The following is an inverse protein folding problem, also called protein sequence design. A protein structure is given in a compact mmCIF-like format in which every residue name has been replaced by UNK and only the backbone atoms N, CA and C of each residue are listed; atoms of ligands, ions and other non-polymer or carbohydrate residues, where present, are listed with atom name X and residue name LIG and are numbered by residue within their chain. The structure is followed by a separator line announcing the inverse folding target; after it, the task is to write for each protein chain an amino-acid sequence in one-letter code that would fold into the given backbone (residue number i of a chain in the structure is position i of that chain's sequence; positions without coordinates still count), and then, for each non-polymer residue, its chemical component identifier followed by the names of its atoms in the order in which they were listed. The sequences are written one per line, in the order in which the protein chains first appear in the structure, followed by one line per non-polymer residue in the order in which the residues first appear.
data_IF_366977705257
#
_entry.id   IF_366977705257
#
_cell.length_a   1.000
_cell.length_b   1.000
_cell.length_c   1.000
_cell.angle_alpha   90.00
_cell.angle_beta   90.00
_cell.angle_gamma   90.00
#
_symmetry.space_group_name_H-M   'P 1'
#
loop_
_entity.id
_entity.type
_entity.pdbx_description
1 polymer ?
#
# COMPACT_ATOMS: atom_id res chain seq x y z
N UNK A 1 11.00 -20.60 -16.61
CA UNK A 1 10.92 -19.29 -16.91
C UNK A 1 9.55 -18.98 -16.65
N UNK A 2 8.59 -18.37 -15.28
CA UNK A 2 7.60 -18.11 -15.20
C UNK A 2 7.06 -17.04 -15.28
N UNK A 3 6.55 -16.68 -16.44
CA UNK A 3 5.99 -15.44 -16.68
C UNK A 3 4.55 -15.12 -15.99
N UNK A 4 4.85 -14.47 -14.58
CA UNK A 4 3.52 -13.86 -13.76
C UNK A 4 2.83 -12.69 -15.41
N UNK A 5 1.48 -13.28 -15.21
CA UNK A 5 0.63 -12.40 -15.85
C UNK A 5 -0.41 -12.05 -15.12
N UNK A 6 -0.30 -11.04 -14.15
CA UNK A 6 -1.31 -10.07 -13.70
C UNK A 6 -2.82 -10.01 -14.93
N UNK A 7 -3.66 -10.62 -14.37
CA UNK A 7 -4.68 -10.77 -15.11
C UNK A 7 -5.47 -9.91 -14.13
N UNK A 8 -6.07 -8.32 -14.43
CA UNK A 8 -7.52 -7.82 -14.49
C UNK A 8 -8.45 -8.36 -15.21
N UNK A 9 -9.39 -8.64 -14.79
CA UNK A 9 -10.78 -8.70 -15.55
C UNK A 9 -11.86 -7.87 -14.98
N UNK A 10 -12.75 -7.03 -15.15
CA UNK A 10 -13.26 -7.03 -16.73
C UNK A 10 -13.32 -5.08 -16.83
N UNK A 11 -13.36 -4.92 -18.49
CA UNK A 11 -14.31 -4.03 -18.75
C UNK A 11 -14.10 -2.82 -19.44
N UNK A 12 -12.24 -2.29 -19.92
CA UNK A 12 -12.03 -1.66 -20.80
C UNK A 12 -11.05 -2.32 -21.21
N UNK A 13 -11.13 -2.39 -22.33
CA UNK A 13 -10.03 -2.81 -23.07
C UNK A 13 -8.95 -1.56 -23.64
N UNK A 14 -8.12 -1.04 -22.70
CA UNK A 14 -7.02 -0.41 -23.19
C UNK A 14 -6.68 -0.75 -24.34
N UNK A 15 -7.16 -0.22 -25.62
CA UNK A 15 -6.11 -0.45 -26.60
C UNK A 15 -4.81 -0.14 -26.55
N UNK A 16 -3.78 -0.96 -26.29
CA UNK A 16 -2.66 -0.04 -26.12
C UNK A 16 -1.86 0.00 -27.89
N UNK A 17 -2.21 0.88 -27.83
CA UNK A 17 -2.13 1.22 -29.62
C UNK A 17 -1.53 2.58 -29.57
N UNK A 18 -0.36 2.93 -28.75
CA UNK A 18 0.54 4.24 -28.94
C UNK A 18 1.84 3.41 -29.46
N UNK A 19 2.26 4.05 -30.30
CA UNK A 19 3.66 3.21 -31.45
C UNK A 19 4.83 3.59 -30.18
N UNK A 20 4.75 4.87 -29.68
CA UNK A 20 5.93 5.47 -28.14
C UNK A 20 5.84 4.70 -27.27
N UNK A 21 5.02 3.85 -26.83
CA UNK A 21 5.03 2.88 -25.30
C UNK A 21 5.78 1.63 -25.92
N UNK A 22 5.48 1.26 -27.29
CA UNK A 22 6.25 -0.23 -27.55
C UNK A 22 7.64 0.06 -27.52
N UNK A 23 7.99 1.07 -27.71
CA UNK A 23 9.59 1.23 -27.69
C UNK A 23 10.04 1.02 -26.43
N UNK A 24 9.50 1.55 -25.17
CA UNK A 24 9.86 0.97 -23.95
C UNK A 24 9.99 -0.37 -23.21
N UNK A 25 9.10 -1.67 -24.01
CA UNK A 25 9.31 -2.65 -23.46
C UNK A 25 10.18 -2.89 -24.17
N UNK A 26 10.52 -2.68 -25.60
CA UNK A 26 12.03 -3.54 -26.24
C UNK A 26 13.15 -2.74 -25.83
N UNK A 27 13.25 -1.24 -24.86
CA UNK A 27 14.17 -0.84 -24.14
C UNK A 27 14.88 -1.61 -22.73
N UNK A 28 13.74 -2.36 -22.08
CA UNK A 28 13.81 -3.23 -20.92
C UNK A 28 14.37 -4.68 -21.64
N UNK A 29 14.37 -4.94 -22.63
CA UNK A 29 15.54 -6.00 -23.51
C UNK A 29 16.43 -5.61 -23.74
N UNK A 30 16.94 -4.27 -24.22
CA UNK A 30 18.50 -3.97 -24.87
C UNK A 30 19.76 -3.58 -23.87
N UNK A 31 19.45 -4.13 -22.67
CA UNK A 31 19.93 -4.21 -21.10
C UNK A 31 20.61 -2.97 -21.20
N UNK A 32 20.07 -1.34 -21.14
CA UNK A 32 19.41 -0.59 -20.54
C UNK A 32 18.81 -0.35 -19.56
N UNK A 33 18.69 -1.39 -18.36
CA UNK A 33 17.43 -1.65 -17.82
C UNK A 33 16.93 -0.12 -16.65
N UNK A 34 15.89 0.15 -17.41
CA UNK A 34 14.90 1.37 -16.68
C UNK A 34 14.64 0.53 -14.91
N UNK A 35 15.18 1.05 -13.84
CA UNK A 35 14.62 0.95 -12.22
C UNK A 35 13.26 1.39 -12.69
N UNK A 36 12.81 0.03 -11.87
CA UNK A 36 10.85 0.62 -11.54
C UNK A 36 10.99 0.29 -10.48
N UNK A 37 10.53 2.16 -9.76
CA UNK A 37 10.42 2.57 -8.54
C UNK A 37 8.85 2.66 -8.14
N UNK A 38 8.27 1.67 -7.42
CA UNK A 38 7.16 1.61 -6.49
C UNK A 38 7.29 2.72 -4.78
N UNK A 39 6.67 3.26 -4.67
CA UNK A 39 5.98 4.53 -3.26
C UNK A 39 5.39 3.79 -3.03
N UNK A 40 5.01 3.73 -1.75
CA UNK A 40 3.97 3.35 -0.31
C UNK A 40 3.98 4.80 0.56
N UNK A 41 2.93 5.52 0.54
CA UNK A 41 2.82 6.47 1.48
C UNK A 41 1.43 6.43 2.83
N UNK A 42 1.50 5.98 3.53
CA UNK A 42 0.49 5.88 4.62
C UNK A 42 0.84 5.48 5.55
N UNK A 43 -0.46 4.73 6.60
CA UNK A 43 -0.55 4.67 7.93
C UNK A 43 -0.08 3.17 7.55
N UNK A 44 0.00 2.26 8.62
CA UNK A 44 0.13 0.93 9.07
C UNK A 44 -0.45 0.07 7.63
N UNK A 45 -2.15 0.57 7.72
CA UNK A 45 -1.90 -0.50 6.40
C UNK A 45 -1.48 -0.79 5.51
N UNK A 46 -1.30 0.51 4.63
CA UNK A 46 -0.38 0.78 3.46
C UNK A 46 1.34 -0.03 3.96
N UNK A 47 1.97 -0.19 5.12
CA UNK A 47 2.73 -0.42 5.48
C UNK A 47 2.78 -2.11 6.02
N UNK A 48 1.96 -2.48 5.76
CA UNK A 48 1.30 -4.33 5.80
C UNK A 48 1.56 -4.33 4.33
N UNK A 49 0.97 -3.96 3.67
CA UNK A 49 1.30 -3.98 2.23
C UNK A 49 2.43 -4.37 1.71
N UNK A 50 3.43 -2.97 2.58
CA UNK A 50 4.85 -2.95 2.00
C UNK A 50 5.10 -3.88 2.28
N UNK A 51 5.26 -4.71 3.96
CA UNK A 51 6.05 -5.93 4.29
C UNK A 51 5.53 -7.35 3.77
N UNK A 52 4.15 -7.35 3.51
CA UNK A 52 3.71 -8.31 3.10
C UNK A 52 4.60 -8.64 1.46
N UNK A 53 4.45 -7.43 0.47
CA UNK A 53 5.48 -7.47 -0.72
C UNK A 53 7.02 -7.94 -0.15
N UNK A 54 7.72 -7.35 0.66
CA UNK A 54 9.26 -7.52 1.12
C UNK A 54 9.27 -9.38 0.56
N UNK A 55 8.55 -9.53 2.18
CA UNK A 55 8.23 -11.29 2.34
C UNK A 55 8.41 -12.02 1.20
N UNK A 56 7.76 -11.74 0.03
CA UNK A 56 7.35 -12.55 -1.09
C UNK A 56 8.58 -11.56 -2.14
N UNK A 57 8.81 -11.17 -1.92
CA UNK A 57 10.44 -10.43 -2.95
C UNK A 57 11.66 -11.42 -2.34
N UNK A 58 11.81 -12.40 -2.36
CA UNK A 58 13.43 -13.23 -1.50
C UNK A 58 13.28 -12.53 -0.68
N UNK A 59 13.79 -12.73 0.82
CA UNK A 59 14.59 -11.48 1.71
C UNK A 59 16.40 -11.68 1.57
N UNK A 60 16.23 -13.01 1.22
CA UNK A 60 17.77 -12.91 0.74
C UNK A 60 18.68 -11.92 -0.54
N UNK A 61 17.55 -11.29 -0.74
CA UNK A 61 17.82 -10.82 -2.60
C UNK A 61 17.54 -9.04 -2.18
N UNK A 62 17.43 -8.86 -1.07
CA UNK A 62 17.00 -7.45 -0.47
C UNK A 62 17.62 -6.56 0.15
N UNK A 63 17.86 -5.79 0.05
CA UNK A 63 18.53 -4.32 0.86
C UNK A 63 17.97 -3.31 1.29
N UNK A 64 18.63 -2.87 2.85
CA UNK A 64 17.04 -1.84 2.43
C UNK A 64 18.21 -0.57 3.55
N UNK A 65 17.58 0.46 3.05
CA UNK A 65 18.53 1.97 4.28
C UNK A 65 17.27 2.59 5.10
N UNK A 66 17.50 3.36 6.05
CA UNK A 66 16.65 3.96 6.57
C UNK A 66 17.17 5.25 6.37
N UNK A 67 16.33 6.66 6.08
CA UNK A 67 16.74 7.68 6.09
C UNK A 67 17.07 8.74 7.29
N UNK A 68 16.88 8.03 8.46
CA UNK A 68 17.59 8.12 9.74
C UNK A 68 18.89 7.75 9.76
N UNK A 69 19.45 6.63 9.09
CA UNK A 69 21.18 6.86 9.35
C UNK A 69 21.96 7.16 8.63
N UNK A 70 22.66 8.35 9.28
CA UNK A 70 24.11 8.87 9.17
C UNK A 70 25.18 8.13 8.14
N UNK A 71 25.25 6.60 7.98
CA UNK A 71 25.77 5.84 7.25
C UNK A 71 25.25 5.51 6.04
N UNK A 72 25.18 5.67 4.80
CA UNK A 72 24.70 4.74 3.63
C UNK A 72 24.50 3.80 3.59
N UNK A 73 24.91 2.96 4.11
CA UNK A 73 25.16 1.51 4.08
C UNK A 73 23.79 0.90 4.17
N UNK A 74 24.16 -0.04 2.88
CA UNK A 74 22.36 -1.09 2.48
C UNK A 74 22.47 -2.32 4.00
N UNK A 75 22.13 -2.33 4.02
CA UNK A 75 21.95 -3.78 4.94
C UNK A 75 20.97 -4.62 4.72
N UNK A 76 20.97 -6.12 5.08
CA UNK A 76 20.31 -6.92 4.30
C UNK A 76 18.93 -6.42 5.24
N UNK A 77 17.76 -7.08 4.58
CA UNK A 77 16.43 -6.26 4.94
C UNK A 77 15.81 -7.49 6.08
N UNK A 78 16.71 -9.27 6.20
CA UNK A 78 16.06 -9.75 7.35
C UNK A 78 16.43 -9.44 8.42
N UNK A 79 17.44 -8.21 9.09
CA UNK A 79 17.30 -8.00 10.02
C UNK A 79 15.77 -6.74 10.62
N UNK A 80 15.43 -6.39 9.75
CA UNK A 80 14.07 -5.52 10.13
C UNK A 80 12.94 -6.44 9.74
N UNK A 81 12.77 -7.83 9.11
CA UNK A 81 12.03 -8.54 8.98
C UNK A 81 12.23 -10.02 10.23
N UNK A 82 12.95 -9.87 10.90
CA UNK A 82 13.09 -11.02 12.21
C UNK A 82 11.99 -11.06 12.95
N UNK A 83 11.09 -9.75 13.04
CA UNK A 83 9.90 -9.73 13.77
C UNK A 83 8.66 -9.71 12.96
N UNK A 84 7.77 -9.91 13.70
CA UNK A 84 6.28 -10.05 12.78
C UNK A 84 6.01 -9.39 12.18
N UNK A 85 6.29 -8.24 12.48
CA UNK A 85 6.23 -6.92 11.49
C UNK A 85 6.99 -6.13 11.50
N UNK A 86 7.16 -5.13 10.01
CA UNK A 86 7.68 -4.32 10.33
C UNK A 86 7.67 -2.91 11.21
N UNK A 87 8.29 -2.38 12.49
CA UNK A 87 8.10 -1.44 13.39
C UNK A 87 8.73 -0.01 12.87
N UNK A 88 8.50 0.30 11.69
CA UNK A 88 9.08 1.16 11.32
C UNK A 88 7.84 2.90 11.33
N UNK A 89 8.62 3.39 12.14
CA UNK A 89 7.25 4.78 12.28
C UNK A 89 8.33 6.00 11.96
N UNK A 90 7.65 7.08 11.41
CA UNK A 90 8.57 8.70 11.39
C UNK A 90 9.81 8.82 10.92
N UNK A 91 9.83 7.43 9.79
CA UNK A 91 11.35 7.06 8.99
C UNK A 91 11.12 6.40 7.82
N UNK A 92 11.64 6.84 6.81
CA UNK A 92 11.85 7.00 5.55
C UNK A 92 12.66 5.34 5.55
N UNK A 93 11.97 4.41 4.74
CA UNK A 93 12.61 3.06 4.50
C UNK A 93 12.44 2.93 2.69
N UNK A 94 13.81 2.87 2.36
CA UNK A 94 14.24 2.61 0.70
C UNK A 94 14.75 0.97 0.71
N UNK A 95 13.89 -0.08 0.16
CA UNK A 95 14.13 -1.06 -0.31
C UNK A 95 14.91 -1.20 -1.45
N UNK A 96 15.91 -1.98 -2.09
CA UNK A 96 16.63 -2.40 -3.20
C UNK A 96 16.29 -4.44 -3.26
N UNK A 97 15.77 -4.51 -5.00
CA UNK A 97 16.68 -6.13 -5.27
C UNK A 97 17.95 -5.98 -5.65
N UNK A 98 18.73 -7.33 -5.70
CA UNK A 98 20.43 -7.09 -5.74
C UNK A 98 20.32 -7.55 -7.02
N UNK A 99 19.44 -8.46 -7.50
CA UNK A 99 19.89 -9.02 -9.03
C UNK A 99 18.32 -8.12 -9.51
N UNK A 100 17.57 -7.55 -9.49
CA UNK A 100 16.04 -6.77 -9.99
C UNK A 100 16.94 -5.23 -9.91
N UNK A 101 16.18 -4.47 -11.03
CA UNK A 101 15.94 -2.93 -11.35
C UNK A 101 14.71 -2.86 -10.61
N UNK A 102 14.45 -2.83 -9.32
CA UNK A 102 13.36 -2.50 -8.18
C UNK A 102 14.06 -2.22 -7.28
N UNK A 103 13.25 -1.13 -7.11
CA UNK A 103 13.28 0.01 -5.54
C UNK A 103 12.03 0.35 -5.18
N UNK A 104 12.11 -0.23 -4.08
CA UNK A 104 10.55 -0.10 -2.82
C UNK A 104 10.76 1.27 -2.16
N UNK A 105 10.04 1.71 -1.92
CA UNK A 105 10.39 3.23 -0.76
C UNK A 105 8.72 3.16 0.09
N UNK A 106 9.46 2.76 1.44
CA UNK A 106 7.88 3.38 2.48
C UNK A 106 7.73 4.16 3.09
N UNK A 107 7.05 5.29 2.86
CA UNK A 107 6.86 7.00 3.84
C UNK A 107 6.05 6.80 5.04
N UNK A 108 6.37 7.18 6.05
CA UNK A 108 5.25 7.06 7.25
C UNK A 108 4.90 8.52 7.41
N UNK A 109 3.37 8.60 6.67
CA UNK A 109 2.37 9.81 6.32
C UNK A 109 1.29 9.32 6.48
N UNK A 110 0.75 8.99 8.01
CA UNK A 110 -0.68 8.68 8.48
C UNK A 110 -1.89 9.38 7.97
N UNK A 111 -1.45 10.87 7.93
CA UNK A 111 -2.59 12.02 7.68
C UNK A 111 -2.61 12.15 5.96
N UNK A 112 -1.00 12.14 5.28
CA UNK A 112 -1.05 12.74 3.89
C UNK A 112 -0.70 13.62 3.68
N UNK A 113 -0.60 14.58 4.69
CA UNK A 113 -0.21 16.13 5.04
C UNK A 113 1.38 16.26 4.58
N UNK A 114 2.71 15.29 4.56
CA UNK A 114 3.87 15.77 4.03
C UNK A 114 3.78 15.46 2.14
N UNK A 115 2.65 14.44 1.65
CA UNK A 115 2.83 13.94 0.66
C UNK A 115 3.38 15.13 -0.38
N UNK A 116 2.69 16.30 -0.26
CA UNK A 116 3.00 17.14 -1.02
C UNK A 116 4.74 17.97 -1.33
N UNK A 117 5.40 17.60 -0.07
CA UNK A 117 6.60 17.76 0.11
C UNK A 117 7.24 16.61 -0.51
N UNK A 118 6.98 15.37 -0.04
CA UNK A 118 6.66 13.86 -0.69
C UNK A 118 7.06 13.93 -2.09
N UNK A 119 6.04 14.34 -3.08
CA UNK A 119 6.11 14.26 -4.71
C UNK A 119 6.48 15.79 -5.04
N UNK A 120 6.99 16.83 -4.54
CA UNK A 120 7.28 18.08 -5.40
C UNK A 120 8.62 17.99 -5.90
N UNK A 121 9.54 17.06 -6.06
CA UNK A 121 10.50 16.45 -7.00
C UNK A 121 10.17 16.23 -7.78
N UNK A 122 9.17 15.18 -7.82
CA UNK A 122 9.10 14.38 -9.11
C UNK A 122 8.11 15.29 -9.87
N UNK A 123 7.03 16.41 -9.37
CA UNK A 123 6.51 17.62 -10.15
C UNK A 123 7.16 18.40 -10.61
N UNK A 124 8.27 19.01 -10.29
CA UNK A 124 9.77 19.77 -10.79
C UNK A 124 10.62 19.37 -11.39
N UNK A 125 10.25 17.92 -11.77
CA UNK A 125 11.68 17.61 -12.60
C UNK A 125 12.99 17.19 -12.15
N UNK A 126 12.94 17.12 -10.98
CA UNK A 126 14.14 17.11 -9.91
C UNK A 126 14.41 15.77 -9.87
N UNK A 127 13.30 14.94 -10.03
CA UNK A 127 14.09 13.20 -9.60
C UNK A 127 12.64 13.06 -10.56
N UNK A 128 13.35 11.53 -10.97
CA UNK A 128 12.08 10.17 -11.82
C UNK A 128 11.36 10.32 -10.89
N UNK A 129 9.91 10.26 -11.47
CA UNK A 129 8.69 9.68 -10.78
C UNK A 129 8.98 8.43 -10.77
N UNK A 130 8.23 8.06 -9.52
CA UNK A 130 8.19 6.36 -9.32
C UNK A 130 6.77 6.03 -10.51
N UNK A 131 7.27 4.40 -11.02
CA UNK A 131 6.16 3.86 -11.94
C UNK A 131 5.21 3.21 -10.85
N UNK A 132 4.79 3.21 -9.44
CA UNK A 132 3.88 3.31 -9.06
C UNK A 132 3.59 3.51 -7.34
N UNK A 133 2.46 5.13 -7.33
CA UNK A 133 2.18 5.32 -5.80
C UNK A 133 1.00 4.79 -5.48
N UNK A 134 1.47 3.77 -4.21
CA UNK A 134 0.52 3.69 -3.55
C UNK A 134 0.22 4.19 -2.24
N UNK A 135 -1.21 5.14 -1.80
CA UNK A 135 -1.72 5.91 -1.24
C UNK A 135 -2.45 5.24 0.02
N UNK A 136 -2.57 5.68 0.68
CA UNK A 136 -3.31 5.16 2.30
C UNK A 136 -3.56 6.16 3.74
N UNK A 137 -4.48 6.23 4.14
CA UNK A 137 -5.07 7.44 4.98
C UNK A 137 -6.51 6.61 5.41
N UNK A 138 -6.59 7.77 6.02
CA UNK A 138 -7.99 7.43 7.06
C UNK A 138 -8.07 7.27 8.74
N UNK A 139 -7.25 6.03 8.84
CA UNK A 139 -7.02 5.50 10.34
C UNK A 139 -7.14 6.37 11.11
N UNK A 140 -6.36 7.02 11.18
CA UNK A 140 -5.42 7.95 11.70
C UNK A 140 -6.59 9.18 12.07
N UNK A 141 -7.03 9.70 10.76
CA UNK A 141 -8.46 10.76 10.48
C UNK A 141 -9.49 10.42 11.57
N UNK A 142 -9.76 9.42 11.28
CA UNK A 142 -10.75 9.04 12.23
C UNK A 142 -11.03 8.60 13.93
N UNK A 143 -8.81 8.54 14.73
CA UNK A 143 -8.97 8.14 15.45
C UNK A 143 -8.93 10.34 15.86
N UNK A 144 -8.22 11.43 15.14
CA UNK A 144 -7.82 12.76 16.06
C UNK A 144 -8.97 13.16 15.93
N UNK A 145 -10.44 12.66 14.81
CA UNK A 145 -11.45 13.49 14.52
C UNK A 145 -12.88 12.78 15.72
N UNK A 146 -12.17 12.01 16.76
CA UNK A 146 -13.16 11.63 17.20
C UNK A 146 -14.00 12.18 18.16
N UNK A 147 -12.78 13.13 19.25
CA UNK A 147 -13.71 14.27 19.49
C UNK A 147 -15.00 15.19 18.70
N UNK A 148 -14.56 14.82 17.61
CA UNK A 148 -15.85 15.64 16.86
C UNK A 148 -16.74 14.64 16.76
N UNK A 149 -16.41 13.71 16.15
CA UNK A 149 -17.71 12.34 16.10
C UNK A 149 -18.71 11.96 17.35
N UNK A 150 -17.84 12.10 18.72
CA UNK A 150 -18.62 12.04 19.54
C UNK A 150 -19.50 13.35 19.59
N UNK A 151 -19.07 14.51 19.55
CA UNK A 151 -20.09 16.01 19.79
C UNK A 151 -21.16 15.98 18.50
N UNK A 152 -20.86 15.45 17.74
CA UNK A 152 -21.64 16.35 16.29
C UNK A 152 -21.84 14.91 15.10
N UNK A 153 -21.38 13.65 15.39
CA UNK A 153 -21.14 12.75 14.26
C UNK A 153 -20.39 12.54 13.47
N UNK A 154 -20.47 11.31 12.71
CA UNK A 154 -19.43 10.97 11.42
C UNK A 154 -18.96 12.08 10.15
N UNK A 155 -20.52 12.77 9.98
CA UNK A 155 -20.65 13.63 8.61
C UNK A 155 -20.26 14.46 8.83
N UNK A 156 -20.40 15.08 10.56
CA UNK A 156 -18.55 16.59 11.00
C UNK A 156 -17.92 16.17 10.88
N UNK A 157 -17.46 15.10 11.92
CA UNK A 157 -16.18 14.67 11.53
C UNK A 157 -14.71 14.29 10.15
N UNK A 158 -15.78 13.38 9.82
CA UNK A 158 -15.27 13.04 7.63
C UNK A 158 -14.91 14.66 7.11
N UNK A 159 -15.49 15.80 7.37
CA UNK A 159 -15.24 17.07 6.71
C UNK A 159 -13.70 17.49 6.75
N UNK A 160 -13.46 17.23 7.95
CA UNK A 160 -11.79 17.14 7.97
C UNK A 160 -11.07 16.53 7.13
N UNK A 161 -11.00 15.29 6.77
CA UNK A 161 -10.43 14.43 5.85
C UNK A 161 -10.92 14.58 4.42
N UNK A 162 -12.28 14.56 4.09
CA UNK A 162 -12.55 15.47 2.83
C UNK A 162 -12.19 16.43 2.32
N UNK A 163 -12.20 17.95 2.90
CA UNK A 163 -10.88 18.90 2.61
C UNK A 163 -9.86 18.54 2.27
N UNK A 164 -8.82 17.67 3.54
CA UNK A 164 -7.52 17.34 3.55
C UNK A 164 -7.37 16.66 1.57
N UNK A 165 -8.02 15.73 1.58
CA UNK A 165 -8.16 14.80 0.22
C UNK A 165 -8.71 15.71 -0.91
N UNK A 166 -9.82 16.53 -1.30
CA UNK A 166 -10.01 17.43 -1.99
C UNK A 166 -8.50 18.23 -2.35
N UNK A 167 -7.77 18.93 -1.41
CA UNK A 167 -6.71 19.94 -1.56
C UNK A 167 -5.34 18.74 -2.47
N UNK A 168 -5.37 18.18 -2.25
CA UNK A 168 -4.56 16.39 -2.77
C UNK A 168 -4.86 16.41 -4.03
N UNK A 169 -5.72 16.25 -4.34
CA UNK A 169 -6.00 15.56 -5.90
C UNK A 169 -5.51 16.59 -6.66
N UNK A 170 -5.63 18.14 -7.21
CA UNK A 170 -5.42 18.51 -8.13
C UNK A 170 -3.65 18.42 -8.63
N UNK A 171 -2.69 18.14 -7.12
CA UNK A 171 -1.25 17.26 -7.11
C UNK A 171 -1.39 16.19 -7.42
N UNK A 172 -2.18 15.12 -7.31
CA UNK A 172 -1.97 13.85 -7.59
C UNK A 172 -2.57 13.65 -9.66
N UNK A 173 -3.49 14.57 -10.17
CA UNK A 173 -3.91 14.83 -11.17
C UNK A 173 -2.76 15.13 -12.42
N UNK A 174 -1.78 16.07 -11.34
CA UNK A 174 -0.46 16.72 -12.26
C UNK A 174 0.43 15.50 -12.16
N UNK A 175 0.84 14.52 -11.41
CA UNK A 175 1.63 13.50 -11.13
C UNK A 175 0.86 12.40 -12.10
N UNK A 176 -0.07 11.93 -12.39
CA UNK A 176 -1.11 10.65 -13.20
C UNK A 176 -0.50 10.73 -14.24
N UNK A 177 -0.05 11.42 -15.03
CA UNK A 177 0.42 10.88 -16.72
C UNK A 177 1.67 10.24 -16.61
N UNK A 178 2.43 10.24 -15.58
CA UNK A 178 3.87 9.99 -15.24
C UNK A 178 3.96 8.62 -14.19
N UNK A 179 3.41 8.45 -13.39
CA UNK A 179 3.05 7.49 -12.09
C UNK A 179 1.30 6.92 -12.09
N UNK A 180 2.08 5.81 -12.13
CA UNK A 180 0.24 4.99 -11.65
C UNK A 180 -0.26 5.24 -10.17
N UNK A 181 -0.80 6.38 -10.07
CA UNK A 181 -1.38 6.21 -8.62
C UNK A 181 -2.39 5.10 -8.26
N UNK A 182 -2.75 4.62 -6.90
CA UNK A 182 -3.80 3.78 -6.29
C UNK A 182 -3.93 4.28 -5.06
N UNK A 183 -4.65 5.21 -4.74
CA UNK A 183 -5.30 4.99 -3.49
C UNK A 183 -6.07 4.09 -2.90
N UNK A 184 -5.48 3.53 -1.61
CA UNK A 184 -5.99 2.28 -0.56
C UNK A 184 -7.48 2.56 0.71
N UNK A 185 -8.21 2.34 0.20
CA UNK A 185 -9.31 2.48 1.28
C UNK A 185 -9.46 1.67 2.45
N UNK A 186 -9.80 1.84 3.42
CA UNK A 186 -9.86 1.47 4.56
C UNK A 186 -10.33 -0.53 4.48
N UNK A 187 -9.63 -1.52 5.18
CA UNK A 187 -9.88 -2.11 5.32
C UNK A 187 -11.42 -2.31 6.45
N UNK A 188 -12.29 -3.47 6.71
CA UNK A 188 -12.73 -3.65 7.90
C UNK A 188 -11.47 -3.95 9.24
N UNK A 189 -11.50 -3.23 10.19
CA UNK A 189 -10.75 -3.64 11.37
C UNK A 189 -11.90 -4.75 12.07
N UNK A 190 -11.40 -6.03 12.11
CA UNK A 190 -11.82 -6.87 13.26
C UNK A 190 -11.18 -6.93 14.57
N UNK A 191 -12.28 -6.78 15.38
CA UNK A 191 -11.57 -6.74 17.03
C UNK A 191 -11.38 -5.36 18.12
N UNK A 192 -11.55 -4.60 16.94
CA UNK A 192 -11.70 -2.97 17.88
C UNK A 192 -13.10 -2.40 18.07
N UNK A 193 -13.09 -2.69 19.53
CA UNK A 193 -14.30 -2.07 19.78
C UNK A 193 -14.22 -0.49 20.46
N UNK A 194 -13.76 0.39 19.71
CA UNK A 194 -14.35 2.07 19.32
C UNK A 194 -15.35 2.15 18.21
N UNK A 195 -16.24 2.94 19.42
CA UNK A 195 -17.72 3.44 18.05
C UNK A 195 -17.19 4.17 17.39
N UNK A 196 -16.18 4.80 16.83
CA UNK A 196 -15.82 5.86 15.62
C UNK A 196 -15.22 4.68 15.09
N UNK A 197 -14.56 3.39 14.68
CA UNK A 197 -13.80 2.10 14.01
C UNK A 197 -15.08 0.97 13.48
N UNK A 198 -16.41 1.46 14.27
CA UNK A 198 -17.54 0.55 13.49
C UNK A 198 -17.45 0.07 12.17
N UNK A 199 -17.73 -0.77 11.40
CA UNK A 199 -17.56 -0.68 10.07
C UNK A 199 -18.89 0.05 9.05
N UNK A 200 -19.54 0.44 9.52
CA UNK A 200 -20.70 1.66 9.26
C UNK A 200 -19.99 2.99 9.08
N UNK A 201 -19.24 3.26 10.08
CA UNK A 201 -18.18 4.87 10.04
C UNK A 201 -16.77 4.54 9.12
N UNK A 202 -16.84 3.23 9.18
CA UNK A 202 -15.35 3.15 7.80
C UNK A 202 -15.99 3.46 6.63
N UNK A 203 -17.42 2.70 5.96
CA UNK A 203 -17.81 2.77 5.02
C UNK A 203 -17.94 4.60 4.21
N UNK A 204 -18.12 5.29 5.63
CA UNK A 204 -18.88 6.83 5.57
C UNK A 204 -17.23 7.55 5.04
N UNK A 205 -15.86 6.94 5.05
CA UNK A 205 -14.72 7.44 4.99
C UNK A 205 -14.61 7.05 3.73
N UNK A 206 -14.56 5.70 3.67
CA UNK A 206 -14.45 5.26 2.11
C UNK A 206 -15.16 5.57 0.84
N UNK A 207 -16.43 6.17 1.13
CA UNK A 207 -17.77 6.99 0.61
C UNK A 207 -16.84 7.85 0.36
N UNK A 208 -16.73 9.05 1.18
CA UNK A 208 -15.97 10.34 1.03
C UNK A 208 -14.60 10.24 -0.22
N UNK A 209 -13.97 9.25 0.27
CA UNK A 209 -12.41 9.05 -0.83
C UNK A 209 -12.78 8.43 -2.18
N UNK A 210 -13.97 7.42 -2.63
CA UNK A 210 -14.88 7.23 -3.43
C UNK A 210 -14.95 8.55 -4.52
N UNK A 211 -15.85 9.44 -4.09
CA UNK A 211 -16.77 10.64 -4.09
C UNK A 211 -15.42 11.57 -4.80
N UNK A 212 -14.56 11.84 -3.76
CA UNK A 212 -13.34 12.55 -4.10
C UNK A 212 -12.10 12.40 -5.15
N UNK A 213 -12.06 11.15 -5.65
CA UNK A 213 -11.38 10.30 -6.14
C UNK A 213 -12.35 10.50 -7.54
N UNK A 214 -13.60 10.51 -7.65
CA UNK A 214 -14.20 10.29 -9.13
C UNK A 214 -13.66 11.63 -9.81
N UNK A 215 -13.98 10.97 -11.24
CA UNK A 215 -13.57 11.68 -12.16
C UNK A 215 -12.11 12.03 -12.62
N UNK A 216 -11.06 11.38 -11.57
CA UNK A 216 -9.43 11.90 -11.88
C UNK A 216 -8.83 10.39 -12.02
N UNK A 217 -7.57 10.41 -12.73
CA UNK A 217 -7.05 8.85 -12.74
C UNK A 217 -6.41 8.22 -12.19
N UNK A 218 -6.99 8.92 -10.93
CA UNK A 218 -6.29 7.83 -9.62
C UNK A 218 -7.43 6.24 -9.40
N UNK A 219 -6.54 5.61 -9.30
CA UNK A 219 -7.10 3.85 -9.27
C UNK A 219 -7.40 3.76 -7.75
N UNK A 220 -8.62 3.15 -7.20
CA UNK A 220 -9.04 3.31 -6.02
C UNK A 220 -9.12 1.57 -5.42
N UNK A 221 -8.10 1.49 -4.93
CA UNK A 221 -8.05 -0.16 -4.20
C UNK A 221 -9.07 0.12 -3.30
N UNK A 222 -10.08 -0.83 -3.27
CA UNK A 222 -10.67 -1.49 -2.57
C UNK A 222 -11.40 -2.86 -2.08
N UNK A 223 -10.28 -3.38 -0.96
CA UNK A 223 -10.53 -5.04 -0.37
C UNK A 223 -11.35 -4.89 0.09
N UNK A 224 -12.71 -3.93 0.60
CA UNK A 224 -14.23 -4.48 1.10
C UNK A 224 -14.61 -5.21 0.57
N UNK A 225 -14.76 -5.39 -0.81
CA UNK A 225 -16.06 -5.61 -1.81
C UNK A 225 -15.69 -7.08 -1.60
N UNK A 226 -17.01 -8.00 -1.30
CA UNK A 226 -17.39 -9.29 -0.83
C UNK A 226 -16.46 -10.23 -1.34
N UNK A 227 -16.06 -9.75 -2.78
CA UNK A 227 -15.25 -10.89 -3.80
C UNK A 227 -13.56 -11.02 -3.11
N UNK A 228 -13.29 -9.93 -2.77
CA UNK A 228 -11.75 -9.91 -2.41
C UNK A 228 -11.97 -10.37 -0.51
N UNK A 229 -13.01 -10.36 0.06
CA UNK A 229 -13.61 -10.99 1.13
C UNK A 229 -13.66 -12.55 0.97
N UNK A 230 -13.82 -13.05 0.10
CA UNK A 230 -14.69 -14.75 -0.02
C UNK A 230 -13.28 -15.04 -0.98
N UNK A 231 -12.45 -14.51 -1.53
CA UNK A 231 -10.67 -14.96 -2.03
C UNK A 231 -10.43 -14.88 -0.71
N UNK A 232 -10.09 -14.31 0.10
CA UNK A 232 -9.12 -13.71 1.31
C UNK A 232 -9.46 -15.28 1.85
N UNK A 233 -11.34 -15.53 2.22
CA UNK A 233 -11.18 -16.57 3.10
C UNK A 233 -11.12 -17.99 2.75
N UNK A 234 -11.46 -18.22 1.10
CA UNK A 234 -11.26 -19.24 0.71
C UNK A 234 -9.43 -19.16 0.76
N UNK A 235 -8.58 -18.40 0.42
CA UNK A 235 -7.05 -18.80 -0.03
C UNK A 235 -6.67 -18.85 2.13
N UNK A 236 -7.81 -18.74 2.94
CA UNK A 236 -7.32 -18.97 4.24
C UNK A 236 -7.87 -20.93 4.76
N UNK A 237 -8.78 -20.77 4.04
CA UNK A 237 -9.54 -22.47 4.40
C UNK A 237 -8.39 -23.29 3.52
N UNK A 238 -8.04 -23.38 2.33
CA UNK A 238 -6.95 -23.86 2.07
C UNK A 238 -5.22 -23.80 2.48
N UNK A 239 -4.87 -22.61 3.39
CA UNK A 239 -3.51 -22.76 4.03
C UNK A 239 -4.06 -23.16 5.31
N UNK A 240 -5.14 -23.45 5.75
CA UNK A 240 -5.35 -24.61 6.90
C UNK A 240 -5.66 -25.86 6.39
N UNK A 241 -5.88 -26.25 5.63
CA UNK A 241 -6.20 -27.83 5.26
C UNK A 241 -5.02 -28.09 4.51
N UNK A 242 -3.81 -27.23 3.54
CA UNK A 242 -2.58 -27.11 3.69
C UNK A 242 -1.64 -27.76 5.00
N UNK A 243 -1.79 -26.88 5.65
CA UNK A 243 -1.45 -26.78 6.93
C UNK A 243 -2.13 -28.14 7.80
N UNK A 244 -3.07 -28.76 7.77
CA UNK A 244 -3.33 -30.15 7.83
C UNK A 244 -2.77 -31.05 7.42
N UNK A 245 -2.63 -30.98 6.09
CA UNK A 245 -1.79 -31.82 5.69
C UNK A 245 -0.41 -32.22 5.75
N UNK A 246 0.50 -30.85 5.56
CA UNK A 246 1.90 -30.53 6.42
C UNK A 246 2.00 -30.88 7.98
N UNK A 247 0.92 -31.18 8.88
CA UNK A 247 0.60 -31.23 9.78
C UNK A 247 1.36 -33.09 10.48
N UNK A 248 1.45 -33.56 9.57
CA UNK A 248 2.57 -35.46 9.29
C UNK A 248 3.91 -34.95 9.89
N UNK A 249 4.63 -33.50 9.70
CA UNK A 249 5.69 -33.24 10.28
C UNK A 249 6.21 -32.51 11.21
N UNK A 250 5.69 -31.14 11.39
CA UNK A 250 6.20 -30.37 12.07
C UNK A 250 5.10 -29.20 12.13
N UNK A 251 3.93 -28.65 13.01
CA UNK A 251 3.63 -27.30 13.03
C UNK A 251 2.88 -26.81 14.06
N UNK A 252 3.36 -27.05 15.44
CA UNK A 252 3.17 -26.56 16.71
C UNK A 252 3.21 -24.96 17.05
N UNK A 253 4.33 -24.25 16.11
CA UNK A 253 4.15 -23.13 16.07
C UNK A 253 3.57 -22.01 15.48
N UNK A 254 3.14 -22.52 14.32
CA UNK A 254 2.04 -20.88 13.32
C UNK A 254 0.86 -20.95 13.79
N UNK A 255 0.22 -22.43 14.54
CA UNK A 255 -1.51 -21.84 14.77
C UNK A 255 -1.23 -21.02 16.29
N UNK A 256 -0.35 -20.72 16.95
CA UNK A 256 -0.37 -20.25 18.25
C UNK A 256 -0.63 -18.45 18.25
N UNK A 257 0.16 -18.43 16.55
CA UNK A 257 -0.10 -16.90 16.28
C UNK A 257 -0.34 -16.45 15.91
N UNK A 258 -1.98 -17.21 15.48
CA UNK A 258 -2.77 -16.36 14.51
C UNK A 258 -3.85 -15.93 15.61
N UNK A 259 -3.71 -17.01 16.51
CA UNK A 259 -4.74 -16.74 17.61
C UNK A 259 -4.59 -15.55 18.70
N UNK A 260 -3.31 -15.09 18.62
CA UNK A 260 -2.59 -13.63 19.34
C UNK A 260 -3.35 -12.23 18.19
N UNK A 261 -3.11 -13.06 17.39
CA UNK A 261 -3.55 -11.91 16.54
C UNK A 261 -4.70 -11.10 16.04
N UNK A 262 -5.76 -12.19 16.30
CA UNK A 262 -7.00 -11.56 16.49
C UNK A 262 -7.78 -10.89 18.13
N UNK A 263 -6.67 -10.69 19.09
CA UNK A 263 -7.43 -10.20 19.81
C UNK A 263 -6.46 -8.42 21.09
N UNK A 264 -5.65 -7.93 19.87
CA UNK A 264 -5.03 -6.60 19.94
C UNK A 264 -4.47 -5.56 18.72
#
# INVERSE_FOLDING_TARGET
MITYKLIFRRGHYLNYTSPERGREIEDIASGVGVEVHWVMVGDSHVRYIFDTLLRRFQPSKLQYRLSSFPKRDWRNIRELLKGNRLAIRNQTLHVRHTDLLIRLTYEWDPFLLDLPNIIKPWLEEKEVPPALLLLGGALHWIRTTAPIFNRHGVIEAVKLYKSHLTNLIPLLTRLAPHTNIVFKLLDHIAGLNFKHHLPENLEVYNQVAREVMAGSDIAVWDSTIPLSQAYVAEVSKLLVEYCKESCRVRCRFMLREFWHLSHH
#
